data_IF_716612304508
#
_entry.id   IF_716612304508
#
_cell.length_a   1.000
_cell.length_b   1.000
_cell.length_c   1.000
_cell.angle_alpha   90.00
_cell.angle_beta   90.00
_cell.angle_gamma   90.00
#
_symmetry.space_group_name_H-M   'P 1'
#
loop_
_entity.id
_entity.type
_entity.pdbx_description
1 polymer ?
#
# COMPACT_ATOMS: atom_id res chain seq x y z
N UNK A 1 -4.91 -31.70 -14.77
CA UNK A 1 -4.67 -32.60 -16.02
C UNK A 1 -3.61 -30.85 -16.09
N UNK A 2 -2.26 -30.63 -15.82
CA UNK A 2 -1.55 -29.96 -15.68
C UNK A 2 -0.52 -29.75 -16.69
N UNK A 3 -1.00 -28.81 -17.61
CA UNK A 3 0.03 -28.51 -19.03
C UNK A 3 1.04 -27.39 -18.72
N UNK A 4 2.48 -28.03 -18.49
CA UNK A 4 3.61 -27.21 -18.15
C UNK A 4 4.09 -26.68 -19.60
N UNK A 5 3.86 -25.42 -20.15
CA UNK A 5 4.60 -24.95 -21.18
C UNK A 5 6.15 -24.80 -20.98
N UNK A 6 6.99 -25.58 -21.56
CA UNK A 6 8.27 -25.29 -21.52
C UNK A 6 8.49 -24.13 -22.69
N UNK A 7 8.85 -23.28 -22.14
CA UNK A 7 9.65 -22.13 -23.19
C UNK A 7 11.32 -22.08 -22.71
N UNK A 8 11.74 -22.62 -23.72
CA UNK A 8 13.11 -22.53 -23.03
C UNK A 8 14.21 -21.51 -24.39
N UNK A 9 14.77 -21.07 -23.28
CA UNK A 9 15.64 -19.84 -23.60
C UNK A 9 17.00 -20.07 -23.11
N UNK A 10 17.55 -21.35 -22.60
CA UNK A 10 18.27 -21.75 -22.17
C UNK A 10 18.75 -23.03 -22.68
N UNK A 11 19.50 -23.19 -23.80
CA UNK A 11 20.00 -24.04 -24.08
C UNK A 11 21.41 -24.57 -23.98
N UNK A 12 21.99 -24.48 -22.47
CA UNK A 12 23.38 -24.81 -22.01
C UNK A 12 23.25 -25.42 -20.75
N UNK A 13 23.59 -26.54 -20.81
CA UNK A 13 23.73 -27.24 -19.88
C UNK A 13 24.53 -27.53 -18.52
N UNK A 14 24.60 -26.29 -18.33
CA UNK A 14 25.79 -25.67 -17.00
C UNK A 14 25.78 -24.87 -16.08
N UNK A 15 24.46 -24.29 -15.78
CA UNK A 15 24.28 -23.11 -14.56
C UNK A 15 23.27 -23.52 -13.41
N UNK A 16 23.44 -23.59 -12.30
CA UNK A 16 22.97 -23.76 -11.36
C UNK A 16 21.61 -22.93 -11.21
N UNK A 17 20.59 -22.63 -12.24
CA UNK A 17 19.73 -21.44 -12.17
C UNK A 17 18.82 -23.04 -10.88
N UNK A 18 18.16 -23.04 -9.80
CA UNK A 18 17.29 -23.23 -9.18
C UNK A 18 16.27 -23.13 -9.63
N UNK A 19 15.21 -24.24 -10.01
CA UNK A 19 14.02 -23.83 -10.74
C UNK A 19 12.91 -22.99 -9.96
N UNK A 20 12.21 -21.86 -10.64
CA UNK A 20 11.51 -21.03 -9.45
C UNK A 20 10.23 -21.73 -9.73
N UNK A 21 9.54 -22.28 -8.89
CA UNK A 21 8.61 -23.68 -9.33
C UNK A 21 7.40 -22.15 -8.64
N UNK A 22 7.26 -22.08 -10.20
CA UNK A 22 6.17 -20.63 -9.60
C UNK A 22 4.90 -21.92 -9.66
N UNK A 23 4.77 -21.86 -8.17
CA UNK A 23 3.38 -22.46 -7.61
C UNK A 23 2.47 -21.72 -8.16
N UNK A 24 0.95 -22.09 -9.38
CA UNK A 24 0.16 -21.16 -9.50
C UNK A 24 -0.92 -22.22 -8.76
N UNK A 25 -1.25 -21.17 -7.79
CA UNK A 25 -2.44 -21.50 -6.91
C UNK A 25 -3.35 -21.09 -7.15
N UNK A 26 -4.05 -21.71 -7.59
CA UNK A 26 -5.88 -21.83 -8.32
C UNK A 26 -6.59 -21.50 -7.63
N UNK A 27 -6.92 -20.42 -7.03
CA UNK A 27 -7.92 -20.01 -6.40
C UNK A 27 -9.34 -20.40 -6.46
N UNK A 28 -9.83 -21.26 -6.06
CA UNK A 28 -11.20 -21.43 -5.69
C UNK A 28 -12.60 -20.81 -6.15
N UNK A 29 -13.26 -20.46 -7.15
CA UNK A 29 -14.09 -20.10 -7.94
C UNK A 29 -14.61 -18.76 -6.55
N UNK A 30 -15.11 -19.64 -5.34
CA UNK A 30 -15.83 -18.97 -3.97
C UNK A 30 -14.53 -17.70 -3.41
N UNK A 31 -13.70 -18.03 -3.82
CA UNK A 31 -12.45 -17.28 -2.45
C UNK A 31 -11.87 -16.17 -3.53
N UNK A 32 -11.99 -16.53 -4.90
CA UNK A 32 -11.62 -15.64 -5.83
C UNK A 32 -12.46 -14.18 -5.62
N UNK A 33 -13.97 -14.64 -5.92
CA UNK A 33 -15.26 -13.06 -5.78
C UNK A 33 -15.24 -12.91 -4.49
N UNK A 34 -14.74 -13.74 -3.22
CA UNK A 34 -14.28 -12.94 -2.16
C UNK A 34 -13.31 -11.80 -1.56
N UNK A 35 -12.54 -11.89 -2.83
CA UNK A 35 -11.02 -10.91 -2.88
C UNK A 35 -11.63 -9.79 -3.67
N UNK A 36 -11.97 -10.36 -4.82
CA UNK A 36 -12.68 -9.35 -5.36
C UNK A 36 -13.71 -8.25 -4.66
N UNK A 37 -13.90 -9.10 -4.25
CA UNK A 37 -14.97 -7.68 -3.57
C UNK A 37 -14.86 -7.07 -2.12
N UNK A 38 -13.29 -7.69 -1.42
CA UNK A 38 -12.52 -6.76 -0.37
C UNK A 38 -12.05 -6.14 -0.69
N UNK A 39 -11.48 -6.03 -2.05
CA UNK A 39 -10.60 -5.27 -2.67
C UNK A 39 -11.40 -3.94 -3.23
N UNK A 40 -12.77 -4.54 -3.82
CA UNK A 40 -13.96 -3.50 -4.55
C UNK A 40 -14.04 -2.31 -3.53
N UNK A 41 -14.34 -3.05 -1.82
CA UNK A 41 -14.85 -2.33 -0.58
C UNK A 41 -13.18 -1.34 -0.51
N UNK A 42 -12.49 -2.19 -0.32
CA UNK A 42 -10.83 -1.44 -0.18
C UNK A 42 -11.16 0.06 -1.09
N UNK A 43 -11.16 -0.25 -2.34
CA UNK A 43 -11.10 1.03 -3.42
C UNK A 43 -12.43 2.14 -3.31
N UNK A 44 -13.48 1.46 -3.11
CA UNK A 44 -14.24 2.39 -2.58
C UNK A 44 -13.86 3.29 -1.08
N UNK A 45 -13.86 2.94 -0.08
CA UNK A 45 -12.97 3.34 1.27
C UNK A 45 -11.56 4.39 0.71
N UNK A 46 -11.07 4.00 -0.85
CA UNK A 46 -9.37 5.15 -1.13
C UNK A 46 -10.72 6.20 -1.88
N UNK A 47 -11.38 6.44 -2.58
CA UNK A 47 -11.43 7.29 -3.30
C UNK A 47 -12.69 8.12 -2.62
N UNK A 48 -13.27 7.78 -1.44
CA UNK A 48 -14.07 8.35 -0.36
C UNK A 48 -13.30 9.51 0.38
N UNK A 49 -12.02 9.37 0.63
CA UNK A 49 -10.87 9.61 1.37
C UNK A 49 -9.96 10.85 0.29
N UNK A 50 -9.79 10.25 -0.78
CA UNK A 50 -9.06 10.83 -1.79
C UNK A 50 -9.71 12.14 -2.48
N UNK A 51 -10.88 11.97 -2.50
CA UNK A 51 -11.96 13.28 -3.14
C UNK A 51 -11.39 14.78 -2.41
N UNK A 52 -12.52 14.04 -1.31
CA UNK A 52 -11.87 15.65 -0.26
C UNK A 52 -10.37 15.80 -0.19
N UNK A 53 -9.92 15.14 -0.02
CA UNK A 53 -8.14 15.23 0.16
C UNK A 53 -7.86 16.32 -0.70
N UNK A 54 -7.84 15.79 -2.26
CA UNK A 54 -7.57 16.60 -3.01
C UNK A 54 -8.14 18.25 -3.24
N UNK A 55 -9.42 18.43 -2.85
CA UNK A 55 -10.19 19.38 -3.05
C UNK A 55 -9.34 20.58 -1.78
N UNK A 56 -9.48 19.88 -0.61
CA UNK A 56 -8.54 20.63 0.68
C UNK A 56 -7.30 21.16 0.13
N UNK A 57 -6.24 19.93 -0.25
CA UNK A 57 -4.38 20.77 -0.76
C UNK A 57 -4.98 21.76 -1.52
N UNK A 58 -5.71 21.81 -2.83
CA UNK A 58 -6.30 22.76 -3.81
C UNK A 58 -6.33 24.04 -3.60
N UNK A 59 -6.96 24.15 -1.73
CA UNK A 59 -7.66 25.64 -1.63
C UNK A 59 -6.47 26.18 -0.64
N UNK A 60 -5.74 24.78 0.01
CA UNK A 60 -4.83 25.82 1.16
C UNK A 60 -3.80 26.26 0.56
N UNK A 61 -3.14 25.74 -0.86
CA UNK A 61 -1.96 26.44 -1.37
C UNK A 61 -2.85 27.79 -2.54
N UNK A 62 -1.71 28.61 -2.35
CA UNK A 62 -1.74 29.83 -3.28
C UNK A 62 -1.40 29.04 -4.98
N UNK A 63 -1.84 29.21 -5.77
CA UNK A 63 -1.61 29.17 -6.73
C UNK A 63 -0.45 29.13 -7.75
N UNK A 64 0.67 29.89 -7.01
CA UNK A 64 2.20 29.82 -7.64
C UNK A 64 3.07 28.47 -6.70
N UNK A 65 2.47 27.97 -5.35
CA UNK A 65 3.28 26.69 -4.99
C UNK A 65 2.29 25.56 -4.85
N UNK A 66 1.62 25.92 -5.59
CA UNK A 66 0.50 24.23 -5.42
C UNK A 66 1.46 23.26 -5.86
N UNK A 67 2.14 23.30 -6.90
CA UNK A 67 2.34 21.71 -7.90
C UNK A 67 3.81 21.15 -6.70
N UNK A 68 4.76 22.37 -6.17
CA UNK A 68 5.76 21.99 -4.90
C UNK A 68 5.17 21.26 -3.80
N UNK A 69 4.18 22.12 -3.12
CA UNK A 69 3.67 21.99 -2.29
C UNK A 69 2.50 20.73 -2.13
N UNK A 70 2.04 20.15 -3.38
CA UNK A 70 1.18 18.90 -3.50
C UNK A 70 2.40 18.01 -3.59
N UNK A 71 3.63 17.74 -4.20
CA UNK A 71 4.59 16.86 -4.75
C UNK A 71 5.27 16.43 -3.05
N UNK A 72 5.46 17.50 -2.51
CA UNK A 72 6.56 17.02 -0.75
C UNK A 72 5.65 16.02 -0.36
N UNK A 73 4.28 16.02 0.20
CA UNK A 73 4.05 15.41 1.07
C UNK A 73 3.55 13.72 0.27
N UNK A 74 3.27 14.23 -0.87
CA UNK A 74 3.16 12.41 -1.50
C UNK A 74 4.53 11.94 -2.17
N UNK A 75 5.78 12.77 -2.16
CA UNK A 75 7.17 11.86 -2.44
C UNK A 75 7.84 11.73 -0.91
N UNK A 76 7.17 12.44 0.11
CA UNK A 76 7.56 11.87 1.47
C UNK A 76 6.78 10.86 2.32
N UNK A 77 5.62 10.82 1.93
CA UNK A 77 4.46 9.60 2.32
C UNK A 77 4.66 9.09 1.78
N UNK A 78 5.00 9.00 0.35
CA UNK A 78 4.93 7.41 -0.31
C UNK A 78 6.25 7.18 -0.40
N UNK A 79 7.29 7.35 -0.53
CA UNK A 79 8.32 7.41 -0.58
C UNK A 79 9.18 6.84 1.37
N UNK A 80 8.58 7.13 2.08
CA UNK A 80 9.52 6.91 3.00
C UNK A 80 8.68 6.23 3.84
N UNK A 81 6.92 6.36 4.38
CA UNK A 81 5.96 5.29 5.02
C UNK A 81 5.63 4.67 3.90
N UNK A 82 5.20 4.65 2.92
CA UNK A 82 5.26 3.80 1.81
C UNK A 82 6.38 2.44 1.56
N UNK A 83 7.36 3.27 1.15
CA UNK A 83 8.67 2.53 1.02
C UNK A 83 8.96 1.41 2.14
N UNK A 84 8.80 1.84 3.22
CA UNK A 84 9.17 1.12 4.23
C UNK A 84 8.41 0.16 4.77
N UNK A 85 7.08 0.25 4.34
CA UNK A 85 6.26 -0.76 4.02
C UNK A 85 6.41 -2.19 3.94
N UNK A 86 6.71 -2.93 2.80
CA UNK A 86 7.47 -3.68 2.47
C UNK A 86 8.70 -4.54 3.15
N UNK A 87 9.92 -3.82 3.80
CA UNK A 87 10.49 -4.06 4.84
C UNK A 87 10.10 -4.19 6.02
N UNK A 88 9.58 -3.31 6.78
CA UNK A 88 9.30 -3.84 8.67
C UNK A 88 7.56 -4.62 8.05
N UNK A 89 6.60 -4.90 7.59
CA UNK A 89 6.23 -5.70 7.48
C UNK A 89 6.78 -7.28 7.19
N UNK A 90 8.01 -7.48 6.38
CA UNK A 90 8.17 -8.80 6.06
C UNK A 90 9.45 -8.71 7.65
N UNK A 91 10.15 -7.61 8.41
CA UNK A 91 11.03 -7.69 9.58
C UNK A 91 9.80 -8.63 10.19
N UNK A 92 8.77 -7.42 10.26
CA UNK A 92 8.12 -8.41 11.95
C UNK A 92 7.44 -9.74 11.64
N UNK A 93 7.18 -9.95 10.56
CA UNK A 93 6.39 -11.44 9.96
C UNK A 93 7.56 -12.51 10.14
N UNK A 94 9.21 -12.05 10.24
CA UNK A 94 10.42 -13.02 10.13
C UNK A 94 10.52 -13.16 11.92
N UNK A 95 10.18 -11.70 12.64
CA UNK A 95 10.47 -12.00 14.24
C UNK A 95 9.70 -12.44 15.05
N UNK A 96 7.78 -12.82 13.99
CA UNK A 96 6.95 -12.82 14.82
C UNK A 96 6.15 -13.69 13.93
N UNK A 97 6.99 -15.07 13.49
CA UNK A 97 6.40 -16.09 12.73
C UNK A 97 4.89 -16.81 12.91
N UNK A 98 4.63 -16.51 14.24
CA UNK A 98 3.02 -17.35 14.67
C UNK A 98 2.30 -16.88 14.63
N UNK A 99 1.97 -15.22 13.77
CA UNK A 99 0.88 -13.97 12.80
C UNK A 99 1.27 -13.74 11.74
N UNK A 100 0.93 -13.93 10.75
CA UNK A 100 1.05 -13.61 9.52
C UNK A 100 0.68 -12.46 9.16
N UNK A 101 -0.38 -11.89 9.98
CA UNK A 101 -1.04 -10.54 10.22
C UNK A 101 -0.32 -9.20 10.81
N UNK A 102 0.62 -9.46 11.66
CA UNK A 102 1.68 -8.84 12.72
C UNK A 102 2.50 -7.62 11.72
N UNK A 103 2.66 -7.77 9.87
CA UNK A 103 2.83 -6.54 9.48
C UNK A 103 1.76 -5.68 8.89
N UNK A 104 0.78 -5.71 9.28
CA UNK A 104 -0.57 -4.89 9.29
C UNK A 104 -0.32 -3.75 10.83
N UNK A 105 0.76 -3.79 11.38
CA UNK A 105 0.59 -3.12 12.96
C UNK A 105 1.43 -1.70 12.01
N UNK A 106 2.22 -1.75 11.27
CA UNK A 106 3.19 -0.54 10.62
C UNK A 106 2.13 0.17 10.01
N UNK A 107 1.62 0.05 9.12
CA UNK A 107 0.19 0.85 8.51
C UNK A 107 -0.53 1.50 9.97
N UNK A 108 -1.14 0.65 10.52
CA UNK A 108 -2.10 0.69 11.22
C UNK A 108 -1.81 1.76 12.09
N UNK A 109 -0.31 2.03 12.83
CA UNK A 109 -0.16 2.92 13.78
C UNK A 109 0.69 3.92 13.49
N UNK A 110 1.30 3.90 12.27
CA UNK A 110 0.97 5.17 11.02
C UNK A 110 -0.17 6.25 10.91
N UNK A 111 -1.58 5.21 10.82
CA UNK A 111 -2.39 5.69 10.50
C UNK A 111 -3.09 6.31 11.92
N UNK A 112 -3.04 5.90 12.70
CA UNK A 112 -3.28 5.99 13.96
C UNK A 112 -2.53 7.26 14.43
N UNK A 113 -1.01 7.38 14.23
CA UNK A 113 -0.27 8.52 14.67
C UNK A 113 -1.22 10.22 13.72
N UNK A 114 -1.29 9.52 12.64
CA UNK A 114 -1.92 10.88 11.28
C UNK A 114 -2.79 11.03 12.33
N UNK A 115 -4.12 9.97 12.85
CA UNK A 115 -5.40 10.54 12.79
C UNK A 115 -5.02 11.18 14.10
N UNK A 116 -4.09 10.99 15.36
CA UNK A 116 -3.95 11.89 16.44
C UNK A 116 -3.20 13.39 15.96
N UNK A 117 -2.24 13.63 15.22
CA UNK A 117 -2.21 14.50 14.77
C UNK A 117 -2.93 15.50 13.80
N UNK A 118 -4.06 14.75 13.20
CA UNK A 118 -4.99 15.40 12.55
C UNK A 118 -5.79 16.18 13.45
N UNK A 119 -6.30 15.18 14.50
CA UNK A 119 -7.41 15.33 15.48
C UNK A 119 -6.85 16.74 16.32
N UNK A 120 -5.71 17.11 16.75
CA UNK A 120 -4.69 18.19 17.85
C UNK A 120 -4.89 19.49 16.44
N UNK A 121 -4.45 19.22 15.76
CA UNK A 121 -4.17 20.17 15.08
C UNK A 121 -5.43 20.73 13.90
N UNK A 122 -5.99 19.90 13.65
CA UNK A 122 -7.14 20.72 12.43
C UNK A 122 -8.37 21.19 13.96
N UNK A 123 -8.46 20.45 15.23
CA UNK A 123 -9.45 21.19 16.07
C UNK A 123 -9.36 22.50 16.08
N UNK A 124 -7.96 23.05 15.91
CA UNK A 124 -7.85 25.17 16.28
C UNK A 124 -8.22 26.04 15.61
N UNK A 125 -9.00 25.79 14.32
CA UNK A 125 -9.26 26.58 13.18
C UNK A 125 -10.77 27.70 13.71
N UNK A 126 -10.54 28.33 14.86
CA UNK A 126 -11.81 29.65 15.10
C UNK A 126 -10.83 30.57 14.66
N UNK A 127 -10.47 30.99 13.77
CA UNK A 127 -10.04 32.15 13.71
C UNK A 127 -11.24 33.26 13.28
N UNK A 128 -11.62 33.80 13.48
CA UNK A 128 -13.07 34.94 13.51
C UNK A 128 -11.54 35.43 12.23
N UNK A 129 -12.64 35.98 10.92
CA UNK A 129 -12.50 36.85 9.91
C UNK A 129 -14.05 37.60 9.85
#
# INVERSE_FOLDING_TARGET
MHVISKDTLYDDVNKYTKPVVQQSKQLGSSVYWKMVAIVFVMIIYVTLVYGPIAAFLVELFPTRIRYTSMSLPYHIGNGVFGGLTPFIATLLTTIYTGDPLVGLMYPIIIAGICVLIGAIYLSNRKTIH
#
